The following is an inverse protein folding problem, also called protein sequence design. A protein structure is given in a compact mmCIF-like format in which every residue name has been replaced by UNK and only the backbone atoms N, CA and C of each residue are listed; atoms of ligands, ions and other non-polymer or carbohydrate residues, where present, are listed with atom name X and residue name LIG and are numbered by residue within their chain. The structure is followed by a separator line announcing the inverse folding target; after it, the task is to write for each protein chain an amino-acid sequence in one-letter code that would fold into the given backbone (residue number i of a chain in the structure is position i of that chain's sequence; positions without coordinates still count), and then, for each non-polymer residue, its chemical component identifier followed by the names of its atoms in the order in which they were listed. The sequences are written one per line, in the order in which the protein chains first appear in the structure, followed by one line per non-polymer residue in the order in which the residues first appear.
data_IF_082203147343
#
_entry.id   IF_082203147343
#
_cell.length_a   1.000
_cell.length_b   1.000
_cell.length_c   1.000
_cell.angle_alpha   90.00
_cell.angle_beta   90.00
_cell.angle_gamma   90.00
#
_symmetry.space_group_name_H-M   'P 1'
#
loop_
_entity.id
_entity.type
_entity.pdbx_description
1 polymer ?
#
# COMPACT_ATOMS: atom_id res chain seq x y z
N UNK A 1 -18.32 36.45 -21.26
CA UNK A 1 -16.88 36.72 -21.53
C UNK A 1 -16.06 35.69 -21.93
N UNK A 2 -14.82 36.13 -22.54
CA UNK A 2 -13.70 35.39 -22.94
C UNK A 2 -13.72 34.49 -21.40
N UNK A 3 -13.35 35.15 -20.76
CA UNK A 3 -12.85 34.43 -19.10
C UNK A 3 -13.90 33.30 -18.78
N UNK A 4 -15.23 33.54 -18.89
CA UNK A 4 -16.11 32.63 -18.76
C UNK A 4 -16.22 31.67 -19.23
N UNK A 5 -16.32 32.03 -20.50
CA UNK A 5 -15.71 30.72 -21.47
C UNK A 5 -14.58 29.71 -20.87
N UNK A 6 -13.59 30.53 -20.76
CA UNK A 6 -12.54 29.50 -20.09
C UNK A 6 -12.72 28.68 -19.25
N UNK A 7 -13.08 29.63 -18.31
CA UNK A 7 -14.00 28.85 -17.27
C UNK A 7 -15.05 27.97 -17.11
N UNK A 8 -15.55 27.54 -17.80
CA UNK A 8 -16.77 26.50 -18.11
C UNK A 8 -15.75 25.50 -18.57
N UNK A 9 -14.85 25.64 -19.71
CA UNK A 9 -14.00 24.48 -20.36
C UNK A 9 -13.37 23.95 -19.15
N UNK A 10 -12.35 24.75 -18.69
CA UNK A 10 -11.67 23.98 -16.93
C UNK A 10 -12.88 23.61 -15.68
N UNK A 11 -13.73 23.68 -15.70
CA UNK A 11 -14.93 22.87 -15.40
C UNK A 11 -14.99 21.61 -15.67
N UNK A 12 -15.13 21.75 -17.17
CA UNK A 12 -15.53 20.32 -17.76
C UNK A 12 -14.37 19.55 -17.46
N UNK A 13 -12.88 20.35 -18.01
CA UNK A 13 -11.49 19.34 -17.55
C UNK A 13 -11.59 19.01 -15.90
N UNK A 14 -12.34 19.69 -15.28
CA UNK A 14 -11.96 19.08 -13.56
C UNK A 14 -12.95 17.95 -13.46
N UNK A 15 -14.17 17.98 -13.61
CA UNK A 15 -14.85 16.59 -14.23
C UNK A 15 -14.19 15.77 -14.27
N UNK A 16 -13.75 15.80 -15.72
CA UNK A 16 -13.08 14.55 -16.21
C UNK A 16 -11.86 14.26 -15.69
N UNK A 17 -11.16 14.68 -14.71
CA UNK A 17 -10.27 14.47 -13.61
C UNK A 17 -10.63 13.96 -13.02
N UNK A 18 -11.58 14.04 -12.00
CA UNK A 18 -12.29 13.55 -10.93
C UNK A 18 -13.12 11.99 -11.42
N UNK A 19 -13.73 12.11 -12.57
CA UNK A 19 -13.95 10.66 -13.25
C UNK A 19 -12.89 9.54 -13.13
N UNK A 20 -11.78 10.27 -14.15
CA UNK A 20 -10.62 9.44 -14.13
C UNK A 20 -10.14 8.94 -12.28
N UNK A 21 -9.99 9.95 -11.26
CA UNK A 21 -9.54 9.14 -10.21
C UNK A 21 -10.66 8.66 -9.46
N UNK A 22 -11.97 8.67 -9.70
CA UNK A 22 -12.57 7.41 -8.99
C UNK A 22 -12.61 6.27 -9.43
N UNK A 23 -12.42 6.19 -11.19
CA UNK A 23 -12.30 4.83 -11.90
C UNK A 23 -10.97 4.14 -11.30
N UNK A 24 -10.00 4.83 -11.30
CA UNK A 24 -8.36 4.47 -10.92
C UNK A 24 -8.95 3.62 -9.25
N UNK A 25 -9.55 4.50 -8.73
CA UNK A 25 -9.89 4.13 -6.74
C UNK A 25 -10.78 2.75 -6.67
N UNK A 26 -11.48 2.63 -8.25
CA UNK A 26 -12.70 1.67 -8.13
C UNK A 26 -11.61 0.09 -8.60
N UNK A 27 -11.10 0.69 -9.26
CA UNK A 27 -9.87 -0.56 -10.26
C UNK A 27 -8.99 -1.33 -8.67
N UNK A 28 -8.18 -0.25 -7.85
CA UNK A 28 -7.73 -0.10 -6.96
C UNK A 28 -8.17 -1.24 -5.80
N UNK A 29 -9.37 -0.60 -5.09
CA UNK A 29 -10.63 -1.28 -3.96
C UNK A 29 -10.95 -3.00 -4.55
N UNK A 30 -11.01 -3.01 -6.31
CA UNK A 30 -11.38 -4.37 -6.22
C UNK A 30 -10.16 -5.39 -5.93
N UNK A 31 -8.82 -4.75 -6.87
CA UNK A 31 -8.06 -5.54 -6.70
C UNK A 31 -7.42 -6.11 -5.24
N UNK A 32 -7.67 -4.97 -4.67
CA UNK A 32 -7.28 -4.94 -2.84
C UNK A 32 -7.90 -6.23 -2.37
N UNK A 33 -9.31 -6.13 -2.74
CA UNK A 33 -10.26 -7.13 -2.09
C UNK A 33 -9.89 -8.72 -2.88
N UNK A 34 -9.15 -8.83 -4.25
CA UNK A 34 -8.82 -10.05 -5.27
C UNK A 34 -7.52 -10.51 -4.31
N UNK A 35 -6.46 -9.20 -3.96
CA UNK A 35 -5.13 -9.86 -3.18
C UNK A 35 -5.41 -10.35 -1.61
N UNK A 36 -6.30 -9.65 -1.36
CA UNK A 36 -6.19 -9.81 0.30
C UNK A 36 -6.23 -11.68 0.58
N UNK A 37 -7.13 -12.31 0.32
CA UNK A 37 -6.73 -13.82 0.53
C UNK A 37 -5.15 -14.29 -0.14
N UNK A 38 -5.00 -14.08 -1.05
CA UNK A 38 -3.44 -14.56 -1.09
C UNK A 38 -2.30 -13.77 -0.70
N UNK A 39 -2.62 -12.60 0.45
CA UNK A 39 -1.66 -11.95 0.87
C UNK A 39 -1.86 -12.99 2.41
N UNK A 40 -2.81 -13.17 3.11
CA UNK A 40 -3.15 -13.99 4.22
C UNK A 40 -2.55 -15.26 3.80
N UNK A 41 -3.00 -15.99 3.12
CA UNK A 41 -2.29 -17.20 2.48
C UNK A 41 -0.92 -16.95 2.69
N UNK A 42 -0.71 -15.94 2.02
CA UNK A 42 1.39 -15.94 2.08
C UNK A 42 1.90 -16.10 3.32
N UNK A 43 0.99 -14.97 4.24
CA UNK A 43 1.53 -14.78 5.49
C UNK A 43 1.48 -16.03 6.17
N UNK A 44 0.43 -17.17 6.63
CA UNK A 44 0.60 -18.25 7.04
C UNK A 44 1.57 -19.28 6.54
N UNK A 45 2.43 -19.00 5.65
CA UNK A 45 3.13 -19.80 4.47
C UNK A 45 4.72 -19.29 5.32
N UNK A 46 4.72 -17.83 5.35
CA UNK A 46 5.84 -17.22 5.70
C UNK A 46 5.55 -17.60 6.99
N UNK A 47 5.17 -17.48 8.16
CA UNK A 47 5.08 -17.61 9.63
C UNK A 47 5.50 -19.37 9.71
N UNK A 48 5.78 -20.24 8.85
CA UNK A 48 6.21 -21.43 8.87
C UNK A 48 7.55 -21.48 8.99
N UNK A 49 8.14 -20.06 8.45
CA UNK A 49 9.68 -19.71 8.21
C UNK A 49 10.29 -19.53 9.44
N UNK A 50 10.96 -19.91 9.82
CA UNK A 50 11.62 -19.61 11.27
C UNK A 50 12.71 -17.97 10.44
N UNK A 51 12.39 -16.46 11.65
CA UNK A 51 13.00 -15.67 11.01
C UNK A 51 12.63 -14.91 9.97
N UNK A 52 11.53 -15.17 9.23
CA UNK A 52 11.60 -14.65 7.91
C UNK A 52 11.32 -13.28 7.48
N UNK A 53 10.23 -12.59 8.35
CA UNK A 53 10.91 -10.90 8.42
C UNK A 53 12.20 -10.44 8.93
N UNK A 54 12.53 -10.93 9.91
CA UNK A 54 14.18 -10.43 9.97
C UNK A 54 14.90 -10.70 8.78
N UNK A 55 15.27 -11.66 8.25
CA UNK A 55 16.02 -11.78 7.05
C UNK A 55 15.52 -10.93 5.92
N UNK A 56 14.02 -10.59 5.63
CA UNK A 56 13.85 -9.80 4.85
C UNK A 56 14.60 -7.90 5.18
N UNK A 57 13.81 -7.67 6.33
CA UNK A 57 14.66 -6.50 6.36
C UNK A 57 16.32 -6.38 6.69
N UNK A 58 17.03 -7.37 7.40
CA UNK A 58 18.17 -7.32 7.36
C UNK A 58 19.11 -7.43 5.34
N UNK A 59 17.86 -8.11 4.50
CA UNK A 59 18.33 -8.08 3.01
C UNK A 59 17.92 -7.21 2.63
N UNK A 60 17.26 -5.92 3.25
CA UNK A 60 16.82 -4.54 2.77
C UNK A 60 17.30 -3.27 2.60
N UNK A 61 18.35 -3.17 1.68
CA UNK A 61 19.28 -1.82 1.80
C UNK A 61 18.93 -0.37 2.66
N UNK A 62 17.66 0.25 2.50
CA UNK A 62 17.81 1.03 3.62
C UNK A 62 16.87 0.44 5.59
N UNK A 63 16.42 -0.57 5.22
CA UNK A 63 15.94 -1.18 6.50
C UNK A 63 17.34 -1.25 7.68
N UNK A 64 18.43 -2.61 6.81
CA UNK A 64 19.12 -2.63 7.00
C UNK A 64 20.20 -2.01 8.27
N UNK A 65 19.85 -0.55 7.72
CA UNK A 65 21.11 0.31 8.23
C UNK A 65 20.09 0.85 9.58
N UNK A 66 18.34 0.77 9.64
CA UNK A 66 18.16 1.04 10.35
C UNK A 66 18.23 -0.24 12.38
N UNK A 67 18.50 -1.02 11.80
CA UNK A 67 18.22 -2.26 12.69
C UNK A 67 19.96 -2.55 13.23
N UNK A 68 19.37 -2.51 14.80
CA UNK A 68 20.80 -2.46 15.12
C UNK A 68 20.77 -3.96 15.72
N UNK A 69 21.91 -4.52 16.52
CA UNK A 69 21.79 -5.77 17.11
C UNK A 69 20.63 -6.37 17.80
N UNK A 70 20.54 -5.13 19.16
CA UNK A 70 19.92 -5.48 20.17
C UNK A 70 18.18 -6.07 19.50
N UNK A 71 18.00 -4.85 18.54
CA UNK A 71 16.52 -4.65 17.42
C UNK A 71 16.30 -6.43 16.81
N UNK A 72 17.61 -6.81 16.31
CA UNK A 72 17.56 -8.29 15.61
C UNK A 72 17.14 -9.38 16.52
N UNK A 73 17.28 -9.70 17.95
CA UNK A 73 17.03 -10.13 19.09
C UNK A 73 15.30 -10.13 18.91
N UNK A 74 14.89 -8.94 19.11
CA UNK A 74 13.41 -8.77 19.07
C UNK A 74 12.59 -9.13 17.79
N UNK A 75 13.10 -8.70 16.78
CA UNK A 75 12.43 -8.99 15.39
C UNK A 75 12.93 -10.83 15.19
N UNK A 76 13.36 -11.30 15.60
CA UNK A 76 13.78 -12.43 15.61
C UNK A 76 12.63 -13.60 15.84
N UNK A 77 11.49 -12.73 16.99
CA UNK A 77 10.66 -13.31 17.31
C UNK A 77 9.38 -12.99 16.31
N UNK A 78 9.70 -11.96 14.84
CA UNK A 78 8.50 -11.28 14.79
C UNK A 78 7.91 -12.79 13.78
N UNK A 79 6.74 -12.70 13.62
CA UNK A 79 6.11 -13.93 13.20
C UNK A 79 5.63 -13.61 11.55
N UNK A 80 4.82 -12.21 12.06
CA UNK A 80 3.72 -11.40 10.51
C UNK A 80 4.16 -10.05 10.46
N UNK A 81 3.99 -9.25 9.26
CA UNK A 81 3.84 -8.13 9.05
C UNK A 81 2.79 -8.16 8.40
N UNK A 82 1.70 -7.30 8.01
CA UNK A 82 0.45 -7.18 7.39
C UNK A 82 0.66 -5.52 6.88
N UNK A 83 0.46 -4.92 5.61
CA UNK A 83 -0.05 -3.85 5.11
C UNK A 83 -1.54 -3.87 4.56
N UNK A 84 -2.15 -3.06 5.10
CA UNK A 84 -3.58 -3.47 4.56
C UNK A 84 -3.89 -1.72 4.05
N UNK A 85 -4.70 -1.66 2.82
CA UNK A 85 -4.71 -0.23 2.74
C UNK A 85 -6.74 -0.36 2.79
N UNK A 86 -6.57 0.98 3.21
CA UNK A 86 -8.15 1.43 3.45
C UNK A 86 -8.77 1.29 2.24
N UNK A 87 -10.04 1.23 2.49
CA UNK A 87 -11.31 1.26 0.98
C UNK A 87 -11.43 2.81 0.51
N UNK A 88 -10.53 3.83 1.54
CA UNK A 88 -11.11 4.96 1.26
C UNK A 88 -9.39 5.34 1.22
N UNK A 89 -8.32 5.10 -0.53
CA UNK A 89 -7.36 5.34 -0.64
C UNK A 89 -6.65 6.67 -0.17
N UNK A 90 -7.61 7.38 -0.11
CA UNK A 90 -7.36 9.02 0.02
C UNK A 90 -7.11 8.92 2.07
N UNK A 91 -7.15 8.07 2.36
CA UNK A 91 -7.00 8.08 3.90
C UNK A 91 -5.67 6.99 4.34
N UNK A 92 -4.94 6.62 3.34
CA UNK A 92 -4.07 6.00 3.31
C UNK A 92 -3.47 4.33 3.53
N UNK A 93 -2.26 4.00 4.11
CA UNK A 93 -2.75 2.34 4.46
C UNK A 93 -3.35 2.31 5.94
#
# INVERSE_FOLDING_TARGET
DILESVDSVQEAIDSLNKKASVEILKVEQKFNKLRKPHYEHRAELLAKIPHSWLTVFKNHLQLRKLITEEDEKVLALLKAVEVQELEDITSGY
#
